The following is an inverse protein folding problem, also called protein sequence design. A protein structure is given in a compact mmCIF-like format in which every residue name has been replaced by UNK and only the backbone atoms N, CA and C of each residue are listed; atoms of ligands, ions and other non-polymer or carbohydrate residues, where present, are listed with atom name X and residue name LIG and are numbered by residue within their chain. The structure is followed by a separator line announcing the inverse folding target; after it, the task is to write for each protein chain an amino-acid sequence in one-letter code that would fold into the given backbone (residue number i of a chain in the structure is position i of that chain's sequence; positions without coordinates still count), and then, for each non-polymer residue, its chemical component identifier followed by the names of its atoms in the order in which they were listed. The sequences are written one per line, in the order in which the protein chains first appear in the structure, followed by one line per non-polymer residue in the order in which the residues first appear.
data_IF_674457752193
#
_entry.id   IF_674457752193
#
_cell.length_a   1.000
_cell.length_b   1.000
_cell.length_c   1.000
_cell.angle_alpha   90.00
_cell.angle_beta   90.00
_cell.angle_gamma   90.00
#
_symmetry.space_group_name_H-M   'P 1'
#
loop_
_entity.id
_entity.type
_entity.pdbx_description
1 polymer ?
#
# COMPACT_ATOMS: atom_id res chain seq x y z
N UNK A 1 -16.50 -46.49 -33.86
CA UNK A 1 -17.03 -45.40 -33.19
C UNK A 1 -18.47 -44.82 -34.40
N UNK A 2 -17.98 -43.93 -35.24
CA UNK A 2 -18.57 -43.68 -36.30
C UNK A 2 -19.38 -44.46 -37.00
N UNK A 3 -18.69 -45.83 -37.41
CA UNK A 3 -19.86 -46.78 -37.98
C UNK A 3 -20.67 -46.96 -37.11
N UNK A 4 -20.56 -47.07 -35.99
CA UNK A 4 -21.73 -47.91 -34.97
C UNK A 4 -22.97 -47.09 -34.77
N UNK A 5 -22.35 -45.44 -34.60
CA UNK A 5 -22.99 -44.36 -34.47
C UNK A 5 -24.33 -44.16 -35.84
N UNK A 6 -23.30 -44.61 -36.67
CA UNK A 6 -24.59 -44.43 -38.22
C UNK A 6 -25.69 -45.59 -38.15
N UNK A 7 -25.01 -47.15 -37.91
CA UNK A 7 -25.91 -47.81 -38.09
C UNK A 7 -27.17 -47.94 -36.72
N UNK A 8 -26.75 -47.18 -35.70
CA UNK A 8 -28.00 -46.58 -34.44
C UNK A 8 -28.52 -46.02 -35.24
N UNK A 9 -28.38 -44.91 -35.94
CA UNK A 9 -28.94 -43.86 -36.65
C UNK A 9 -29.58 -43.96 -38.39
N UNK A 10 -29.52 -45.81 -38.46
CA UNK A 10 -30.51 -46.72 -39.61
C UNK A 10 -31.26 -47.04 -38.76
N UNK A 11 -31.57 -47.29 -37.69
CA UNK A 11 -32.74 -48.10 -36.88
C UNK A 11 -33.39 -46.93 -36.29
N UNK A 12 -32.80 -46.02 -35.57
CA UNK A 12 -33.22 -45.12 -35.21
C UNK A 12 -32.72 -43.50 -35.26
N UNK A 13 -33.23 -43.05 -36.54
CA UNK A 13 -33.28 -41.41 -37.27
C UNK A 13 -33.15 -40.58 -36.51
N UNK A 14 -33.91 -40.49 -34.96
CA UNK A 14 -34.48 -39.63 -34.34
C UNK A 14 -33.35 -39.36 -33.05
N UNK A 15 -32.93 -40.59 -32.66
CA UNK A 15 -31.87 -40.53 -31.83
C UNK A 15 -30.92 -39.38 -31.72
N UNK A 16 -30.95 -38.41 -30.88
CA UNK A 16 -30.32 -37.24 -30.56
C UNK A 16 -29.51 -37.00 -30.03
N UNK A 17 -28.97 -38.66 -29.01
CA UNK A 17 -27.81 -38.62 -28.25
C UNK A 17 -26.29 -39.16 -29.66
N UNK A 18 -27.24 -40.53 -30.45
CA UNK A 18 -26.35 -40.97 -31.70
C UNK A 18 -25.58 -39.63 -32.52
N UNK A 19 -27.06 -38.73 -32.44
CA UNK A 19 -26.59 -37.36 -33.40
C UNK A 19 -25.89 -37.05 -32.94
N UNK A 20 -25.57 -36.27 -31.45
CA UNK A 20 -24.41 -35.27 -30.80
C UNK A 20 -23.38 -35.90 -30.62
N UNK A 21 -23.01 -37.21 -30.21
CA UNK A 21 -21.93 -38.18 -30.33
C UNK A 21 -21.07 -38.42 -31.82
N UNK A 22 -22.07 -38.28 -32.93
CA UNK A 22 -21.52 -38.13 -34.01
C UNK A 22 -21.41 -36.64 -34.40
N UNK A 23 -22.06 -35.80 -34.38
CA UNK A 23 -21.74 -34.49 -34.25
C UNK A 23 -20.15 -33.92 -33.40
N UNK A 24 -20.08 -34.71 -32.84
CA UNK A 24 -19.18 -33.73 -31.09
C UNK A 24 -17.33 -34.67 -32.06
N UNK A 25 -17.40 -36.06 -32.80
CA UNK A 25 -16.84 -36.87 -33.31
C UNK A 25 -16.24 -36.12 -34.38
N UNK A 26 -17.17 -35.62 -35.23
CA UNK A 26 -16.85 -35.09 -36.68
C UNK A 26 -16.30 -33.37 -36.48
N UNK A 27 -16.70 -32.55 -34.77
CA UNK A 27 -16.01 -31.59 -34.44
C UNK A 27 -14.63 -31.91 -34.05
N UNK A 28 -14.35 -32.70 -33.38
CA UNK A 28 -13.29 -32.59 -32.30
C UNK A 28 -12.29 -33.46 -32.85
N UNK A 29 -12.90 -34.81 -33.85
CA UNK A 29 -11.88 -35.38 -34.45
C UNK A 29 -11.45 -35.70 -35.45
N UNK A 30 -12.75 -35.43 -36.04
CA UNK A 30 -12.58 -35.92 -38.11
C UNK A 30 -12.56 -34.53 -38.91
N UNK A 31 -12.53 -33.36 -37.86
CA UNK A 31 -12.26 -31.88 -38.34
C UNK A 31 -13.81 -31.74 -40.01
N UNK A 32 -14.66 -32.47 -39.63
CA UNK A 32 -15.90 -32.38 -40.75
C UNK A 32 -17.03 -31.23 -40.47
N UNK A 33 -16.49 -30.49 -40.22
CA UNK A 33 -17.40 -29.15 -39.68
C UNK A 33 -18.77 -29.55 -40.17
N UNK A 34 -18.82 -29.45 -41.43
CA UNK A 34 -20.21 -29.58 -41.99
C UNK A 34 -21.15 -30.50 -41.18
N UNK A 35 -20.64 -31.77 -41.29
CA UNK A 35 -21.17 -32.74 -40.84
C UNK A 35 -21.89 -32.51 -39.39
N UNK A 36 -20.48 -32.03 -38.45
CA UNK A 36 -20.61 -31.78 -37.41
C UNK A 36 -21.66 -30.52 -37.10
N UNK A 37 -21.98 -29.83 -37.91
CA UNK A 37 -23.17 -28.76 -37.84
C UNK A 37 -24.42 -29.70 -38.39
N UNK A 38 -25.11 -30.44 -39.37
CA UNK A 38 -25.83 -30.68 -38.96
C UNK A 38 -25.76 -31.94 -38.39
N UNK A 39 -25.14 -32.87 -37.85
CA UNK A 39 -25.65 -33.58 -37.34
C UNK A 39 -25.92 -33.04 -35.70
N UNK A 40 -25.26 -32.02 -34.68
CA UNK A 40 -25.33 -30.95 -33.78
C UNK A 40 -26.83 -30.44 -33.83
N UNK A 41 -27.14 -29.96 -35.13
CA UNK A 41 -28.65 -29.41 -34.87
C UNK A 41 -29.85 -30.17 -34.95
N UNK A 42 -29.34 -31.81 -35.26
CA UNK A 42 -30.53 -32.53 -35.37
C UNK A 42 -30.84 -33.29 -33.79
N UNK A 43 -29.15 -33.12 -33.13
CA UNK A 43 -29.33 -33.63 -32.03
C UNK A 43 -30.01 -32.28 -31.24
N UNK A 44 -29.79 -30.82 -31.25
CA UNK A 44 -30.79 -30.05 -30.96
C UNK A 44 -31.96 -29.97 -30.98
N UNK A 45 -32.57 -30.47 -32.22
CA UNK A 45 -33.86 -30.80 -32.47
C UNK A 45 -34.80 -31.97 -31.98
N UNK A 46 -34.36 -32.82 -31.98
CA UNK A 46 -34.76 -34.46 -31.31
C UNK A 46 -34.81 -33.91 -30.32
N UNK A 47 -34.01 -33.46 -29.30
CA UNK A 47 -34.12 -33.76 -27.96
C UNK A 47 -34.67 -32.85 -27.39
N UNK A 48 -35.01 -31.56 -28.34
CA UNK A 48 -36.47 -30.80 -27.84
C UNK A 48 -37.68 -30.98 -28.13
N UNK A 49 -37.95 -32.16 -28.94
CA UNK A 49 -39.30 -32.85 -29.54
C UNK A 49 -39.56 -34.05 -28.31
N UNK A 50 -38.30 -34.73 -27.94
CA UNK A 50 -38.59 -34.99 -27.04
C UNK A 50 -39.15 -34.78 -25.02
N UNK A 51 -38.76 -33.36 -24.99
CA UNK A 51 -38.62 -32.18 -23.82
C UNK A 51 -37.44 -32.60 -23.48
N UNK A 52 -36.33 -32.93 -24.04
CA UNK A 52 -35.22 -33.07 -22.69
C UNK A 52 -34.49 -31.57 -23.57
N UNK A 53 -35.09 -30.59 -23.11
CA UNK A 53 -34.68 -29.24 -22.89
C UNK A 53 -33.01 -29.10 -22.76
N UNK A 54 -32.39 -29.78 -21.31
CA UNK A 54 -31.35 -29.47 -21.17
C UNK A 54 -30.24 -30.28 -22.30
N UNK A 55 -30.24 -31.14 -22.72
CA UNK A 55 -29.75 -31.75 -23.45
C UNK A 55 -29.76 -30.66 -25.00
N UNK A 56 -31.30 -30.23 -25.41
CA UNK A 56 -31.30 -29.77 -26.16
C UNK A 56 -30.14 -28.39 -26.15
N UNK A 57 -30.52 -27.69 -24.89
CA UNK A 57 -28.97 -26.62 -24.90
C UNK A 57 -27.47 -27.10 -25.13
N UNK A 58 -27.26 -28.14 -24.35
CA UNK A 58 -26.32 -28.86 -24.61
C UNK A 58 -25.74 -29.26 -26.22
N UNK A 59 -26.36 -29.58 -26.78
CA UNK A 59 -26.30 -29.33 -28.32
C UNK A 59 -26.23 -28.39 -29.22
N UNK A 60 -26.93 -27.46 -28.95
CA UNK A 60 -26.48 -26.30 -29.14
C UNK A 60 -25.46 -25.23 -28.74
N UNK A 61 -25.22 -25.51 -27.89
CA UNK A 61 -23.91 -24.79 -26.99
C UNK A 61 -22.66 -25.19 -28.17
N UNK A 62 -22.44 -26.40 -28.43
CA UNK A 62 -21.71 -27.07 -29.26
C UNK A 62 -22.13 -26.80 -30.81
N UNK A 63 -22.88 -26.93 -30.93
CA UNK A 63 -23.47 -26.24 -32.79
C UNK A 63 -23.32 -24.79 -33.11
N UNK A 64 -23.29 -24.20 -31.66
CA UNK A 64 -22.06 -22.84 -31.90
C UNK A 64 -21.03 -22.41 -32.21
N UNK A 65 -20.22 -23.35 -31.42
CA UNK A 65 -18.74 -23.86 -31.95
C UNK A 65 -18.24 -24.39 -33.19
N UNK A 66 -19.22 -25.52 -33.60
CA UNK A 66 -19.23 -26.01 -35.27
C UNK A 66 -19.23 -24.88 -35.99
N UNK A 67 -20.27 -24.18 -35.92
CA UNK A 67 -20.59 -22.52 -36.64
C UNK A 67 -19.27 -21.74 -36.57
N UNK A 68 -18.67 -21.55 -35.46
CA UNK A 68 -17.74 -20.74 -34.98
C UNK A 68 -16.47 -21.20 -36.08
N UNK A 69 -15.91 -22.31 -35.79
CA UNK A 69 -15.05 -23.20 -36.35
C UNK A 69 -15.12 -22.65 -37.59
N UNK A 70 -16.37 -23.10 -38.43
CA UNK A 70 -16.78 -22.89 -39.97
C UNK A 70 -16.59 -20.93 -40.14
N UNK A 71 -16.12 -20.17 -39.34
CA UNK A 71 -16.28 -18.77 -39.72
C UNK A 71 -17.76 -18.30 -40.22
N UNK A 72 -18.97 -19.26 -39.48
CA UNK A 72 -20.24 -18.37 -39.72
C UNK A 72 -20.52 -17.78 -37.94
N UNK A 73 -19.75 -16.75 -37.78
CA UNK A 73 -19.95 -16.02 -37.00
C UNK A 73 -21.59 -15.34 -36.51
N UNK A 74 -22.20 -15.32 -37.10
CA UNK A 74 -23.60 -14.79 -37.10
C UNK A 74 -23.97 -16.18 -36.70
N UNK A 75 -24.56 -17.11 -37.35
CA UNK A 75 -25.18 -18.24 -36.87
C UNK A 75 -24.60 -18.77 -35.72
N UNK A 76 -23.41 -18.28 -34.78
CA UNK A 76 -22.59 -18.87 -33.89
C UNK A 76 -23.43 -18.07 -32.79
N UNK A 77 -23.36 -16.67 -33.07
CA UNK A 77 -23.71 -15.64 -32.09
C UNK A 77 -24.98 -16.05 -31.61
N UNK A 78 -26.09 -16.14 -32.57
CA UNK A 78 -27.77 -16.90 -32.58
C UNK A 78 -27.87 -17.70 -32.11
N UNK A 79 -26.88 -18.38 -32.49
CA UNK A 79 -27.22 -19.90 -31.35
C UNK A 79 -26.55 -19.94 -30.13
N UNK A 80 -25.76 -19.16 -29.41
CA UNK A 80 -25.44 -19.17 -28.34
C UNK A 80 -26.00 -18.02 -27.23
N UNK A 81 -26.79 -17.08 -28.17
CA UNK A 81 -27.89 -15.91 -27.68
C UNK A 81 -28.97 -16.94 -27.39
N UNK A 82 -29.61 -17.67 -28.41
CA UNK A 82 -31.20 -18.78 -27.87
C UNK A 82 -30.39 -19.56 -26.73
N UNK A 83 -29.26 -20.35 -26.61
CA UNK A 83 -29.26 -21.28 -25.17
C UNK A 83 -29.20 -20.10 -23.98
N UNK A 84 -28.90 -18.87 -24.11
CA UNK A 84 -29.04 -18.02 -23.10
C UNK A 84 -30.17 -17.22 -22.80
N UNK A 85 -31.15 -17.52 -23.54
CA UNK A 85 -32.41 -17.21 -23.49
C UNK A 85 -33.54 -17.51 -22.60
N UNK A 86 -32.82 -19.18 -22.89
CA UNK A 86 -33.80 -20.43 -22.27
C UNK A 86 -33.32 -20.32 -20.36
N UNK A 87 -32.61 -19.51 -20.19
CA UNK A 87 -31.89 -19.89 -18.91
C UNK A 87 -32.43 -18.47 -17.61
N UNK A 88 -32.75 -18.85 -16.25
CA UNK A 88 -32.68 -18.08 -15.47
C UNK A 88 -31.61 -17.31 -15.14
N UNK A 89 -30.72 -17.77 -15.35
CA UNK A 89 -29.40 -17.96 -15.19
C UNK A 89 -28.00 -18.54 -15.39
N UNK A 90 -27.94 -18.04 -16.63
CA UNK A 90 -26.74 -18.57 -17.84
C UNK A 90 -25.54 -18.55 -17.14
N UNK A 91 -24.98 -19.51 -17.13
CA UNK A 91 -23.21 -19.43 -16.82
C UNK A 91 -22.36 -18.63 -16.95
N UNK A 92 -21.55 -18.31 -16.71
CA UNK A 92 -20.62 -17.06 -17.24
C UNK A 92 -19.59 -17.41 -18.28
N UNK A 93 -19.47 -19.17 -18.41
CA UNK A 93 -18.96 -19.83 -19.62
C UNK A 93 -19.53 -19.41 -21.35
N UNK A 94 -20.97 -19.54 -20.85
CA UNK A 94 -21.42 -19.44 -22.27
C UNK A 94 -21.84 -17.96 -22.14
N UNK A 95 -21.68 -17.07 -21.62
CA UNK A 95 -21.71 -15.78 -21.37
C UNK A 95 -20.31 -15.53 -22.65
N UNK A 96 -19.25 -15.60 -21.87
CA UNK A 96 -18.30 -15.28 -22.27
C UNK A 96 -18.06 -15.72 -23.72
N UNK A 97 -18.40 -17.13 -24.07
CA UNK A 97 -18.30 -17.93 -25.57
C UNK A 97 -19.30 -17.03 -25.98
N UNK A 98 -20.03 -16.60 -25.96
CA UNK A 98 -21.24 -15.20 -26.90
C UNK A 98 -20.31 -14.22 -27.33
N UNK A 99 -19.69 -13.77 -26.17
CA UNK A 99 -19.12 -12.37 -26.03
C UNK A 99 -17.89 -12.45 -27.27
N UNK A 100 -17.44 -13.71 -27.59
CA UNK A 100 -16.21 -14.29 -28.34
C UNK A 100 -16.43 -14.36 -29.64
N UNK A 101 -17.88 -15.10 -30.31
CA UNK A 101 -18.06 -15.08 -30.88
C UNK A 101 -19.36 -13.76 -31.66
N UNK A 102 -19.68 -12.75 -30.81
CA UNK A 102 -19.78 -11.37 -31.46
C UNK A 102 -18.62 -10.57 -31.88
N UNK A 103 -17.31 -10.84 -30.83
CA UNK A 103 -16.30 -9.87 -31.15
C UNK A 103 -15.67 -10.65 -32.53
N UNK A 104 -15.55 -11.74 -32.88
CA UNK A 104 -14.84 -12.17 -34.38
C UNK A 104 -16.39 -11.72 -35.35
N UNK A 105 -17.74 -12.10 -34.86
CA UNK A 105 -18.57 -11.65 -35.65
C UNK A 105 -18.44 -9.73 -36.43
N UNK A 106 -17.90 -9.34 -35.55
CA UNK A 106 -17.47 -8.08 -35.75
C UNK A 106 -18.41 -6.93 -34.92
N UNK A 107 -19.29 -7.59 -34.18
CA UNK A 107 -20.48 -6.73 -33.65
C UNK A 107 -20.00 -6.43 -31.77
N UNK A 108 -18.69 -5.21 -32.13
CA UNK A 108 -17.68 -5.23 -30.98
C UNK A 108 -18.38 -4.65 -29.60
N UNK A 109 -18.98 -3.29 -30.03
CA UNK A 109 -19.60 -2.93 -29.09
C UNK A 109 -20.58 -3.41 -27.73
N UNK A 110 -21.19 -4.70 -28.15
CA UNK A 110 -22.24 -5.91 -27.71
C UNK A 110 -21.49 -6.76 -27.15
N UNK A 111 -20.24 -7.40 -27.71
CA UNK A 111 -19.30 -8.09 -27.20
C UNK A 111 -18.60 -7.45 -25.72
N UNK A 112 -18.45 -6.43 -25.94
CA UNK A 112 -17.39 -5.31 -25.13
C UNK A 112 -18.07 -5.26 -23.95
N UNK A 113 -19.45 -4.94 -24.23
CA UNK A 113 -20.50 -4.66 -22.71
C UNK A 113 -20.70 -5.87 -21.76
N UNK A 114 -21.05 -6.98 -22.91
CA UNK A 114 -21.27 -8.32 -21.96
C UNK A 114 -20.10 -8.89 -21.50
N UNK A 115 -18.19 -8.71 -21.71
CA UNK A 115 -17.55 -9.42 -21.13
C UNK A 115 -16.95 -8.28 -20.22
N UNK A 116 -17.45 -7.09 -20.03
CA UNK A 116 -17.31 -6.23 -18.71
C UNK A 116 -18.23 -6.78 -17.71
N UNK A 117 -19.25 -6.87 -18.37
CA UNK A 117 -20.51 -7.55 -17.44
C UNK A 117 -19.89 -8.92 -16.65
N UNK A 118 -19.63 -9.66 -17.82
CA UNK A 118 -18.54 -11.11 -17.00
C UNK A 118 -17.42 -10.72 -16.58
N UNK A 119 -16.68 -9.59 -16.33
CA UNK A 119 -15.18 -9.17 -15.72
C UNK A 119 -15.66 -8.42 -14.47
N UNK A 120 -17.06 -8.02 -14.55
CA UNK A 120 -17.31 -7.44 -13.09
C UNK A 120 -17.98 -8.22 -11.57
N UNK A 121 -18.37 -9.55 -12.74
CA UNK A 121 -18.92 -10.63 -11.38
C UNK A 121 -18.01 -11.35 -11.24
N UNK A 122 -16.60 -12.14 -11.96
CA UNK A 122 -16.45 -12.70 -12.36
C UNK A 122 -13.99 -12.68 -12.72
N UNK A 123 -13.74 -11.78 -11.51
CA UNK A 123 -12.58 -11.28 -12.19
C UNK A 123 -11.35 -11.75 -13.16
N UNK A 124 -11.63 -13.13 -12.51
CA UNK A 124 -10.53 -14.54 -13.23
C UNK A 124 -11.10 -14.13 -15.10
N UNK A 125 -12.44 -14.01 -15.45
CA UNK A 125 -12.26 -13.90 -16.77
C UNK A 125 -11.37 -12.67 -17.67
N UNK A 126 -11.26 -11.61 -16.74
CA UNK A 126 -10.20 -10.55 -17.46
C UNK A 126 -8.77 -11.03 -17.75
N UNK A 127 -8.43 -11.59 -16.93
CA UNK A 127 -6.81 -12.49 -17.48
C UNK A 127 -7.28 -13.48 -18.52
N UNK A 128 -8.35 -14.11 -18.44
CA UNK A 128 -8.57 -15.03 -19.70
C UNK A 128 -8.86 -14.62 -20.81
N UNK A 129 -9.31 -13.26 -20.74
CA UNK A 129 -9.60 -12.27 -22.39
C UNK A 129 -8.43 -11.46 -22.63
N UNK A 130 -7.65 -11.14 -21.44
CA UNK A 130 -6.35 -10.65 -22.07
C UNK A 130 -5.26 -11.76 -23.08
N UNK A 131 -5.17 -12.93 -23.02
CA UNK A 131 -4.60 -13.88 -23.83
C UNK A 131 -5.84 -14.63 -24.68
N UNK A 132 -7.15 -14.62 -24.64
CA UNK A 132 -7.85 -15.01 -25.55
C UNK A 132 -7.52 -13.83 -27.18
N UNK A 133 -7.10 -14.44 -28.07
CA UNK A 133 -6.96 -14.17 -29.20
C UNK A 133 -8.38 -13.75 -30.11
N UNK A 134 -9.11 -13.88 -29.61
CA UNK A 134 -10.06 -13.63 -30.80
C UNK A 134 -10.55 -11.82 -29.65
N UNK A 135 -10.18 -11.37 -28.45
CA UNK A 135 -10.61 -10.82 -27.90
C UNK A 135 -8.80 -9.62 -27.84
N UNK A 136 -7.77 -10.11 -28.26
CA UNK A 136 -6.65 -9.14 -28.17
C UNK A 136 -6.72 -8.91 -29.48
N UNK A 137 -7.22 -9.26 -30.46
CA UNK A 137 -7.50 -8.88 -31.93
C UNK A 137 -7.77 -7.55 -32.07
N UNK A 138 -8.74 -6.90 -31.33
CA UNK A 138 -9.73 -6.05 -31.36
C UNK A 138 -9.28 -4.98 -30.21
N UNK A 139 -8.42 -3.54 -30.22
CA UNK A 139 -8.47 -2.39 -29.68
C UNK A 139 -9.84 -2.39 -28.20
N UNK A 140 -10.47 -2.29 -29.26
CA UNK A 140 -11.66 -1.77 -28.42
C UNK A 140 -12.02 -2.45 -26.93
N UNK A 141 -11.75 -3.67 -27.36
CA UNK A 141 -11.89 -4.87 -26.23
C UNK A 141 -10.89 -4.61 -25.37
N UNK A 142 -9.45 -4.87 -25.38
CA UNK A 142 -8.48 -4.48 -24.27
C UNK A 142 -8.44 -2.65 -24.42
N UNK A 143 -8.93 -1.74 -25.46
CA UNK A 143 -8.94 -0.93 -24.13
C UNK A 143 -10.26 -0.66 -23.53
N UNK A 144 -11.23 -1.66 -23.30
CA UNK A 144 -12.22 -1.41 -21.91
C UNK A 144 -11.74 -2.49 -21.13
N UNK A 145 -10.98 -3.58 -21.04
CA UNK A 145 -10.11 -3.91 -20.50
C UNK A 145 -9.10 -3.09 -19.25
N UNK A 146 -8.63 -2.24 -20.08
CA UNK A 146 -7.65 -1.11 -20.00
C UNK A 146 -8.30 -0.11 -18.61
N UNK A 147 -9.50 0.20 -19.72
CA UNK A 147 -10.73 1.56 -18.34
C UNK A 147 -11.22 0.30 -17.14
N UNK A 148 -11.62 -0.60 -17.36
CA UNK A 148 -12.01 -1.20 -15.55
C UNK A 148 -10.86 -1.47 -15.14
N UNK A 149 -9.77 -1.92 -15.57
CA UNK A 149 -8.44 -1.60 -14.39
C UNK A 149 -7.98 -0.17 -13.88
N UNK A 150 -8.19 1.00 -14.97
CA UNK A 150 -8.23 2.23 -14.02
C UNK A 150 -9.31 2.75 -13.66
N UNK A 151 -10.93 2.21 -13.61
CA UNK A 151 -11.76 2.59 -13.29
C UNK A 151 -11.67 1.92 -11.45
N UNK A 152 -11.16 0.21 -11.38
CA UNK A 152 -10.70 0.08 -9.95
C UNK A 152 -9.82 0.63 -9.06
N UNK A 153 -8.26 0.82 -10.27
CA UNK A 153 -7.61 1.90 -9.18
C UNK A 153 -8.14 3.01 -8.28
N UNK A 154 -8.87 3.33 -9.45
CA UNK A 154 -9.65 5.22 -9.33
C UNK A 154 -10.51 4.98 -7.82
N UNK A 155 -11.31 3.49 -7.87
CA UNK A 155 -12.18 3.38 -6.73
C UNK A 155 -11.09 3.02 -5.30
N UNK A 156 -10.05 2.32 -5.84
CA UNK A 156 -8.77 2.00 -4.41
C UNK A 156 -8.36 3.23 -3.72
N UNK A 157 -8.08 4.07 -4.80
CA UNK A 157 -7.56 5.51 -4.52
C UNK A 157 -8.85 6.62 -3.57
N UNK A 158 -9.98 6.44 -4.71
CA UNK A 158 -10.76 7.21 -4.00
C UNK A 158 -11.32 6.72 -2.81
N UNK A 159 -11.54 5.44 -2.34
CA UNK A 159 -11.17 5.27 -1.11
C UNK A 159 -10.30 5.42 0.19
N UNK A 160 -9.16 5.17 -0.33
CA UNK A 160 -8.05 5.35 0.40
C UNK A 160 -8.11 7.00 0.79
N UNK A 161 -8.51 8.19 0.11
CA UNK A 161 -8.61 9.74 0.35
C UNK A 161 -9.63 10.03 1.20
N UNK A 162 -10.89 8.96 0.65
CA UNK A 162 -11.81 9.57 1.97
C UNK A 162 -11.66 8.99 3.05
N UNK A 163 -11.08 7.79 3.16
CA UNK A 163 -10.79 7.24 4.65
C UNK A 163 -9.62 7.77 5.33
N UNK A 164 -9.21 8.35 4.54
CA UNK A 164 -7.92 9.39 4.72
C UNK A 164 -8.33 10.64 5.60
N UNK A 165 -9.26 11.51 5.08
CA UNK A 165 -10.17 12.25 5.36
C UNK A 165 -10.65 12.15 6.63
N UNK A 166 -11.12 11.10 6.62
CA UNK A 166 -12.11 10.66 8.14
C UNK A 166 -10.93 9.88 9.19
N UNK A 167 -9.78 10.33 8.74
CA UNK A 167 -8.33 9.51 9.33
C UNK A 167 -7.94 10.57 10.47
N UNK A 168 -7.82 10.06 11.69
CA UNK A 168 -7.08 10.99 13.15
C UNK A 168 -5.66 11.92 12.69
N UNK A 169 -5.15 11.24 11.70
CA UNK A 169 -4.01 11.97 11.69
C UNK A 169 -4.00 13.07 10.26
N UNK A 170 -4.97 13.12 9.88
CA UNK A 170 -5.48 14.03 8.60
C UNK A 170 -5.25 15.29 9.35
N UNK A 171 -6.19 15.65 10.13
CA UNK A 171 -6.30 16.92 10.88
C UNK A 171 -5.47 17.46 11.93
N UNK A 172 -4.06 16.42 12.24
CA UNK A 172 -3.46 16.43 13.53
C UNK A 172 -2.51 17.08 12.87
N UNK A 173 -2.13 18.59 13.66
CA UNK A 173 -0.60 19.76 13.47
C UNK A 173 -0.07 19.36 14.12
N UNK A 174 0.61 18.69 13.22
CA UNK A 174 2.40 18.10 13.92
C UNK A 174 3.73 19.19 14.11
N UNK A 175 4.10 18.85 15.33
CA UNK A 175 5.12 19.69 15.02
C UNK A 175 6.29 19.76 14.30
N UNK A 176 6.46 21.08 14.13
CA UNK A 176 7.70 21.28 13.13
C UNK A 176 7.78 20.91 11.83
N UNK A 177 6.57 21.33 11.05
CA UNK A 177 5.98 21.84 9.85
C UNK A 177 5.75 20.30 9.29
N UNK A 178 5.93 18.91 10.35
CA UNK A 178 5.68 18.09 9.49
C UNK A 178 4.35 17.84 8.89
N UNK A 179 4.01 17.97 7.65
CA UNK A 179 3.12 17.74 7.05
C UNK A 179 2.40 16.15 6.60
N UNK A 180 0.99 15.46 7.44
CA UNK A 180 0.82 14.37 7.31
C UNK A 180 0.38 14.35 5.59
N UNK A 181 -0.51 15.22 5.02
CA UNK A 181 -0.80 15.41 3.75
C UNK A 181 0.15 14.90 2.71
N UNK A 182 1.41 15.59 2.78
CA UNK A 182 2.50 15.77 2.05
C UNK A 182 3.14 13.99 2.10
N UNK A 183 3.11 13.47 3.63
CA UNK A 183 3.42 12.40 3.58
C UNK A 183 2.81 11.16 2.78
N UNK A 184 1.42 11.39 3.11
CA UNK A 184 0.39 10.37 2.41
C UNK A 184 0.34 10.52 1.37
N UNK A 185 0.41 11.76 0.38
CA UNK A 185 0.62 12.09 -1.08
C UNK A 185 1.87 11.27 -1.28
N UNK A 186 3.02 11.02 -0.68
CA UNK A 186 4.33 10.29 -1.03
C UNK A 186 3.84 8.61 -1.19
N UNK A 187 3.40 8.84 0.40
CA UNK A 187 3.16 6.80 0.16
C UNK A 187 1.91 6.88 -0.81
N UNK A 188 0.94 7.48 -0.88
CA UNK A 188 0.10 7.17 -1.67
C UNK A 188 -0.02 6.88 -3.85
N UNK A 189 1.25 7.84 -3.68
CA UNK A 189 1.74 7.58 -5.08
C UNK A 189 2.84 6.16 -5.43
N UNK A 190 3.75 6.39 -4.02
CA UNK A 190 4.32 4.81 -4.24
C UNK A 190 3.63 3.72 -4.55
N UNK A 191 2.28 3.76 -3.77
CA UNK A 191 1.40 2.22 -4.27
C UNK A 191 0.30 2.44 -5.32
N UNK A 192 0.58 3.58 -5.78
CA UNK A 192 -0.38 3.54 -6.94
C UNK A 192 0.39 3.43 -8.07
N UNK A 193 2.11 3.61 -8.23
CA UNK A 193 2.72 2.64 -8.72
C UNK A 193 3.01 1.21 -9.01
N UNK A 194 2.62 0.42 -7.58
CA UNK A 194 2.95 -0.65 -7.58
C UNK A 194 1.58 -1.43 -8.19
N UNK A 195 0.26 -0.77 -7.67
CA UNK A 195 -0.96 -1.20 -7.95
C UNK A 195 -0.92 -1.35 -9.28
N UNK A 196 -0.01 -0.33 -10.34
CA UNK A 196 -0.20 -0.76 -11.71
C UNK A 196 0.58 -1.67 -12.42
N UNK A 197 0.69 -2.23 -11.87
CA UNK A 197 1.62 -3.56 -11.59
C UNK A 197 0.81 -5.05 -11.06
N UNK A 198 0.08 -5.15 -10.64
CA UNK A 198 -0.67 -5.92 -9.58
C UNK A 198 -1.20 -6.45 -10.64
N UNK A 199 -1.72 -7.81 -10.60
CA UNK A 199 -2.67 -8.58 -11.44
C UNK A 199 -4.14 -7.83 -11.10
N UNK A 200 -4.88 -7.62 -12.14
CA UNK A 200 -6.43 -7.07 -11.98
C UNK A 200 -7.42 -8.09 -11.11
N UNK A 201 -7.52 -9.49 -10.77
CA UNK A 201 -7.72 -10.23 -10.13
C UNK A 201 -7.25 -9.77 -8.32
N UNK A 202 -5.85 -9.44 -7.87
CA UNK A 202 -5.74 -8.58 -7.01
C UNK A 202 -6.06 -7.54 -6.77
N UNK A 203 -5.94 -6.88 -8.01
CA UNK A 203 -7.02 -5.28 -7.44
C UNK A 203 -8.67 -5.70 -7.06
N UNK A 204 -9.09 -6.72 -8.24
CA UNK A 204 -10.20 -7.06 -7.98
C UNK A 204 -10.71 -7.94 -6.49
N UNK A 205 -10.13 -8.28 -5.72
CA UNK A 205 -10.76 -9.27 -4.62
C UNK A 205 -10.11 -8.02 -2.95
N UNK A 206 -8.85 -7.41 -3.15
CA UNK A 206 -7.94 -6.82 -2.24
C UNK A 206 -8.15 -5.14 -2.16
N UNK A 207 -9.18 -5.25 -2.49
CA UNK A 207 -9.62 -3.73 -2.89
C UNK A 207 -9.45 -3.17 -1.01
N UNK A 208 -10.17 -3.69 -0.47
CA UNK A 208 -9.70 -3.01 1.11
C UNK A 208 -8.86 -3.02 1.67
N UNK A 209 -8.49 -4.77 1.49
CA UNK A 209 -7.23 -5.07 2.06
C UNK A 209 -5.61 -3.64 1.73
N UNK A 210 -5.90 -3.57 0.04
CA UNK A 210 -4.43 -2.91 -0.48
C UNK A 210 -4.71 -1.08 0.16
N UNK A 211 -6.09 -0.80 0.37
CA UNK A 211 -6.51 0.18 1.35
C UNK A 211 -6.07 0.61 2.10
N UNK A 212 -6.53 -0.52 3.43
CA UNK A 212 -6.03 -0.27 4.47
C UNK A 212 -4.49 -0.59 4.90
N UNK A 213 -3.46 -1.34 3.92
CA UNK A 213 -2.34 -1.24 3.91
C UNK A 213 -1.67 0.13 3.31
N UNK A 214 -2.35 0.84 3.10
CA UNK A 214 -1.78 2.40 2.30
C UNK A 214 -2.15 3.06 2.82
N UNK A 215 -3.04 2.92 4.43
CA UNK A 215 -3.49 3.67 5.74
C UNK A 215 -2.61 3.37 6.56
N UNK A 216 -2.17 1.89 6.36
CA UNK A 216 -1.38 1.45 7.79
C UNK A 216 0.15 2.47 7.74
N UNK A 217 0.71 1.86 5.86
CA UNK A 217 2.22 2.44 5.68
C UNK A 217 1.75 3.76 6.07
N UNK A 218 0.72 5.13 5.37
CA UNK A 218 1.47 6.32 5.60
C UNK A 218 1.04 6.58 7.38
N UNK A 219 0.42 5.38 8.24
CA UNK A 219 0.51 5.71 9.63
C UNK A 219 1.91 5.79 9.75
N UNK A 220 2.35 4.72 9.45
CA UNK A 220 4.02 3.91 9.79
C UNK A 220 5.26 5.23 9.21
N UNK A 221 4.99 5.68 8.35
CA UNK A 221 5.90 6.77 8.09
C UNK A 221 5.81 8.11 8.64
N UNK A 222 4.54 8.29 8.82
CA UNK A 222 4.21 9.64 9.68
C UNK A 222 4.63 9.59 11.00
N UNK A 223 4.46 8.06 12.15
CA UNK A 223 5.31 7.97 13.30
C UNK A 223 6.67 8.16 12.78
N UNK A 224 7.17 7.34 12.05
CA UNK A 224 8.51 7.12 11.54
C UNK A 224 9.40 8.43 11.84
N UNK A 225 8.85 8.95 10.61
CA UNK A 225 9.00 11.14 10.93
C UNK A 225 9.29 11.55 12.17
N UNK A 226 8.11 11.74 13.12
CA UNK A 226 7.75 12.08 14.26
C UNK A 226 9.11 11.71 14.81
N UNK A 227 9.18 9.94 14.87
CA UNK A 227 10.29 9.48 15.92
C UNK A 227 11.62 9.90 15.51
N UNK A 228 11.85 9.75 14.30
CA UNK A 228 13.28 10.60 13.50
C UNK A 228 13.86 11.70 14.03
N UNK A 229 12.58 12.69 14.42
CA UNK A 229 12.89 14.11 14.63
C UNK A 229 12.80 14.33 16.06
N UNK A 230 12.49 13.53 16.60
CA UNK A 230 12.36 13.60 18.07
C UNK A 230 13.76 12.90 18.71
N UNK A 231 14.43 11.81 18.11
CA UNK A 231 15.47 11.42 18.29
C UNK A 231 16.82 12.00 17.75
N UNK A 232 16.98 13.22 16.81
CA UNK A 232 17.49 13.87 16.51
C UNK A 232 17.39 15.46 17.13
N UNK A 233 16.33 16.06 18.00
CA UNK A 233 17.03 16.88 19.31
C UNK A 233 16.84 15.92 20.59
N UNK A 234 16.87 15.19 20.48
CA UNK A 234 17.53 14.33 22.11
C UNK A 234 18.67 14.51 22.01
N UNK A 235 19.66 13.52 20.85
CA UNK A 235 20.75 13.52 20.00
C UNK A 235 21.60 15.04 20.47
N UNK A 236 20.91 16.04 19.86
CA UNK A 236 21.59 17.71 20.00
C UNK A 236 21.46 18.32 21.18
N UNK A 237 20.23 17.84 22.30
CA UNK A 237 20.09 17.83 23.72
C UNK A 237 21.22 17.54 24.16
N UNK A 238 21.85 15.94 24.31
CA UNK A 238 22.62 15.55 25.06
C UNK A 238 24.00 15.94 24.78
N UNK A 239 24.31 16.18 22.92
CA UNK A 239 25.61 16.79 23.06
C UNK A 239 25.83 18.25 23.61
N UNK A 240 24.57 18.52 23.68
CA UNK A 240 24.79 20.47 24.35
C UNK A 240 24.59 20.22 25.79
N UNK A 241 24.12 19.23 26.18
CA UNK A 241 24.10 18.98 28.14
C UNK A 241 25.59 18.09 28.13
N UNK A 242 26.58 17.66 27.33
CA UNK A 242 27.47 16.99 27.62
C UNK A 242 28.44 18.21 27.87
N UNK A 243 28.17 19.32 27.13
CA UNK A 243 29.33 20.27 26.97
C UNK A 243 29.24 21.21 28.00
N UNK A 244 27.61 21.78 28.42
CA UNK A 244 27.41 21.93 29.58
C UNK A 244 28.22 21.39 31.01
N UNK A 245 27.87 19.94 30.94
CA UNK A 245 28.20 19.39 32.35
C UNK A 245 29.83 19.74 32.51
N UNK A 246 30.66 19.42 31.28
CA UNK A 246 31.95 20.23 31.46
C UNK A 246 32.35 21.24 31.61
N UNK A 247 31.72 22.50 31.43
CA UNK A 247 31.40 23.82 31.65
C UNK A 247 31.29 24.35 33.47
N UNK A 248 30.05 23.40 33.42
CA UNK A 248 29.49 23.68 35.13
C UNK A 248 31.10 22.60 35.57
N UNK A 249 31.23 21.59 35.41
CA UNK A 249 31.99 21.34 36.53
C UNK A 249 33.59 22.01 36.47
N UNK A 250 33.89 22.60 35.40
CA UNK A 250 35.14 23.32 35.54
C UNK A 250 34.74 24.81 35.98
N UNK A 251 33.64 25.44 36.30
CA UNK A 251 32.88 26.35 37.20
C UNK A 251 33.22 25.88 38.63
N UNK A 252 32.80 24.63 38.95
CA UNK A 252 32.75 24.34 40.46
C UNK A 252 34.33 23.61 41.04
N UNK A 253 34.85 23.32 39.77
CA UNK A 253 36.19 23.24 40.54
C UNK A 253 36.96 24.85 40.42
N UNK A 254 36.44 25.96 40.01
CA UNK A 254 37.10 27.16 40.07
C UNK A 254 36.48 27.71 40.98
N UNK A 255 35.34 27.75 41.75
CA UNK A 255 34.03 27.94 43.25
C UNK A 255 35.01 27.09 44.35
N UNK A 256 35.32 26.00 43.80
CA UNK A 256 36.53 25.21 45.27
C UNK A 256 37.68 25.24 45.09
N UNK A 257 38.65 25.92 44.18
CA UNK A 257 39.97 26.54 44.04
C UNK A 257 39.65 28.03 44.75
N UNK A 258 39.19 28.72 44.51
CA UNK A 258 38.54 30.17 45.22
C UNK A 258 38.19 29.98 46.64
N UNK A 259 37.79 28.89 47.34
CA UNK A 259 37.56 28.52 48.37
C UNK A 259 38.62 28.26 49.34
N UNK A 260 39.96 27.04 49.06
CA UNK A 260 40.52 27.29 49.36
C UNK A 260 41.95 28.02 49.66
N UNK A 261 41.79 28.81 48.34
CA UNK A 261 42.65 30.20 48.45
C UNK A 261 42.56 31.04 49.46
N UNK A 262 40.81 31.40 50.09
CA UNK A 262 40.01 31.73 50.62
C UNK A 262 40.50 31.38 52.25
N UNK A 263 40.76 30.19 52.61
CA UNK A 263 40.85 29.58 53.80
C UNK A 263 41.97 29.42 54.46
N UNK A 264 43.20 29.28 53.16
CA UNK A 264 44.85 29.15 53.12
C UNK A 264 44.69 30.72 53.64
N UNK A 265 44.43 31.41 53.11
CA UNK A 265 44.30 33.62 53.49
C UNK A 265 44.25 33.80 54.91
N UNK A 266 42.81 32.95 55.07
CA UNK A 266 42.17 33.36 56.56
C UNK A 266 43.32 32.50 57.76
N UNK A 267 44.09 31.44 57.37
CA UNK A 267 44.63 30.47 58.18
C UNK A 267 45.85 31.13 58.08
N UNK A 268 46.45 32.35 57.07
CA UNK A 268 48.25 32.96 57.08
C UNK A 268 47.72 34.02 57.98
N UNK A 269 46.17 34.87 57.98
CA UNK A 269 45.74 36.03 58.71
C UNK A 269 45.89 35.21 60.26
N UNK A 270 45.08 34.14 60.30
CA UNK A 270 45.28 33.85 62.27
C UNK A 270 46.84 33.38 62.35
N UNK A 271 47.68 32.86 61.42
CA UNK A 271 49.25 32.69 62.24
C UNK A 271 49.56 33.57 62.26
N UNK A 272 49.59 34.79 61.28
CA UNK A 272 49.92 36.13 61.38
C UNK A 272 49.81 36.99 62.51
N UNK A 273 48.68 37.00 63.05
CA UNK A 273 47.85 37.12 64.13
C UNK A 273 48.51 36.45 65.56
N UNK A 274 48.47 35.30 65.64
CA UNK A 274 49.40 34.56 66.63
C UNK A 274 50.76 35.09 67.03
N UNK A 275 51.49 35.26 65.52
CA UNK A 275 53.07 35.64 65.92
C UNK A 275 52.73 37.29 66.21
N UNK A 276 51.94 37.94 65.69
CA UNK A 276 52.25 39.30 66.28
C UNK A 276 52.28 39.56 67.66
N UNK A 277 51.28 38.92 68.45
CA UNK A 277 50.72 38.80 69.89
C UNK A 277 52.67 37.89 70.82
N UNK A 278 53.09 37.32 69.20
CA UNK A 278 54.57 36.79 70.41
C UNK A 278 55.71 37.72 69.86
N UNK A 279 55.68 38.77 69.37
CA UNK A 279 56.58 39.90 69.26
C UNK A 279 56.88 39.25 67.92
N UNK A 280 57.05 38.75 67.14
CA UNK A 280 57.78 38.35 65.51
C UNK A 280 57.17 38.75 64.27
N UNK A 281 56.15 39.60 64.68
CA UNK A 281 54.87 39.89 63.04
C UNK A 281 55.71 40.27 62.36
N UNK A 282 56.95 41.30 61.74
CA UNK A 282 57.54 42.24 61.74
C UNK A 282 58.42 40.81 60.18
N UNK A 283 58.41 39.47 60.92
CA UNK A 283 58.88 38.71 59.81
C UNK A 283 58.43 38.03 58.54
N UNK A 284 56.87 38.13 58.76
CA UNK A 284 55.99 37.73 58.04
C UNK A 284 55.28 38.80 56.80
N UNK A 285 56.32 39.35 56.43
CA UNK A 285 56.01 40.87 55.71
C UNK A 285 55.26 40.17 54.37
N UNK A 286 54.39 39.91 53.90
CA UNK A 286 53.41 39.35 53.27
C UNK A 286 52.16 40.28 52.52
N UNK A 287 52.07 41.44 52.88
CA UNK A 287 50.59 42.19 52.39
C UNK A 287 50.65 42.01 50.98
N UNK A 288 51.90 41.67 50.21
CA UNK A 288 51.62 42.32 48.45
C UNK A 288 50.81 41.23 48.36
N UNK A 289 51.82 39.87 48.88
CA UNK A 289 51.24 38.39 48.11
C UNK A 289 50.01 37.81 48.63
N UNK A 290 49.40 38.64 50.17
CA UNK A 290 48.18 38.44 50.18
C UNK A 290 47.16 39.09 49.65
N UNK A 291 46.97 40.50 49.09
CA UNK A 291 46.43 41.19 48.19
C UNK A 291 46.25 40.33 46.91
N UNK A 292 47.14 39.99 45.92
CA UNK A 292 47.25 38.65 44.70
C UNK A 292 46.59 37.93 44.94
N UNK A 293 46.89 36.82 46.14
CA UNK A 293 45.53 35.81 46.51
C UNK A 293 44.34 36.55 46.67
N UNK A 294 44.18 36.86 47.74
CA UNK A 294 42.94 37.84 47.62
C UNK A 294 41.71 38.12 45.90
N UNK A 295 42.91 39.18 44.67
CA UNK A 295 42.30 39.64 44.14
C UNK A 295 42.23 37.98 42.82
N UNK A 296 43.23 36.83 43.04
CA UNK A 296 43.14 35.84 42.14
C UNK A 296 41.69 35.11 42.87
N UNK A 297 41.32 35.28 44.18
CA UNK A 297 40.53 34.27 44.63
C UNK A 297 38.69 34.52 44.48
N UNK A 298 38.86 36.40 44.20
CA UNK A 298 37.49 36.82 43.53
C UNK A 298 37.27 36.77 42.29
N UNK A 299 38.70 36.88 41.38
CA UNK A 299 38.51 36.61 40.07
C UNK A 299 38.11 34.86 39.65
N UNK A 300 38.58 34.19 40.44
CA UNK A 300 38.04 32.61 40.46
C UNK A 300 36.81 32.46 40.94
N UNK A 301 36.40 32.92 41.82
CA UNK A 301 35.02 33.22 42.46
C UNK A 301 33.90 33.79 41.69
N UNK A 302 34.24 34.79 40.84
CA UNK A 302 33.07 35.23 39.60
C UNK A 302 33.14 34.48 38.74
N UNK A 303 34.62 33.87 38.25
CA UNK A 303 34.21 33.48 36.93
C UNK A 303 33.97 32.04 37.14
N UNK A 304 33.71 31.28 37.99
CA UNK A 304 32.97 30.13 38.92
C UNK A 304 31.90 30.40 38.63
N UNK A 305 31.53 31.22 39.11
CA UNK A 305 29.92 31.43 39.76
C UNK A 305 29.60 32.01 38.34
N UNK A 306 30.10 32.98 37.11
CA UNK A 306 29.67 33.05 35.89
C UNK A 306 28.94 31.61 35.24
N UNK A 307 30.08 30.69 35.39
CA UNK A 307 30.09 29.30 34.31
C UNK A 307 29.50 28.26 34.75
N UNK A 308 28.95 28.53 36.54
CA UNK A 308 27.65 28.05 36.46
C UNK A 308 26.55 28.18 36.43
N UNK A 309 26.53 29.26 36.30
CA UNK A 309 25.12 29.97 35.98
C UNK A 309 24.66 29.98 34.30
N UNK A 310 25.75 29.67 33.33
CA UNK A 310 25.53 29.54 31.95
C UNK A 310 24.89 28.42 31.41
N UNK A 311 23.51 28.80 30.82
CA UNK A 311 22.63 28.09 30.96
C UNK A 311 22.54 28.44 29.07
N UNK A 312 22.93 27.26 28.06
CA UNK A 312 23.13 27.48 26.66
C UNK A 312 21.78 27.98 26.06
N UNK A 313 21.99 28.95 25.54
CA UNK A 313 20.88 29.26 24.59
C UNK A 313 20.49 28.53 23.91
N UNK A 314 18.92 28.33 23.68
CA UNK A 314 18.23 27.45 22.82
C UNK A 314 18.28 25.98 23.17
N UNK A 315 18.88 25.64 24.79
CA UNK A 315 18.31 24.26 25.43
C UNK A 315 16.92 24.39 25.82
N UNK A 316 16.43 25.12 26.33
CA UNK A 316 15.37 25.30 26.50
C UNK A 316 14.28 25.13 25.20
N UNK A 317 14.72 25.68 24.23
CA UNK A 317 13.59 25.70 22.68
C UNK A 317 13.81 23.79 22.47
N UNK A 318 14.61 23.42 22.25
CA UNK A 318 15.18 22.13 21.53
C UNK A 318 14.45 21.12 22.70
N UNK A 319 14.34 21.18 24.13
CA UNK A 319 13.51 20.38 25.09
C UNK A 319 11.92 20.43 24.76
N UNK A 320 11.50 21.76 24.70
CA UNK A 320 10.32 21.92 24.42
C UNK A 320 9.71 21.35 23.09
N UNK A 321 10.40 21.62 21.62
CA UNK A 321 9.93 20.55 20.50
C UNK A 321 10.06 19.41 21.03
N UNK A 322 11.17 18.94 21.53
CA UNK A 322 11.41 17.27 22.13
C UNK A 322 10.13 17.10 22.85
N UNK A 323 9.82 17.34 23.83
CA UNK A 323 8.25 17.24 24.42
C UNK A 323 7.01 17.47 23.54
N UNK A 324 6.90 17.94 22.62
CA UNK A 324 6.36 18.02 21.75
C UNK A 324 6.37 17.15 20.57
N UNK A 325 6.71 16.59 20.70
CA UNK A 325 7.01 15.49 19.22
C UNK A 325 6.45 14.30 20.26
N UNK A 326 7.11 14.49 21.57
CA UNK A 326 7.07 13.26 22.15
C UNK A 326 5.75 12.75 22.89
N UNK A 327 4.59 14.09 22.89
CA UNK A 327 3.13 14.08 23.34
C UNK A 327 2.92 13.78 22.28
N UNK A 328 3.34 14.10 20.87
CA UNK A 328 2.35 13.85 19.74
C UNK A 328 2.39 12.17 19.16
N UNK A 329 3.78 11.72 19.36
CA UNK A 329 4.05 10.13 19.77
C UNK A 329 3.02 9.23 20.37
N UNK A 330 2.85 10.24 21.63
CA UNK A 330 1.91 9.43 22.73
C UNK A 330 0.01 9.67 22.11
N UNK A 331 0.39 10.15 21.64
CA UNK A 331 -1.44 10.69 20.96
C UNK A 331 -1.43 9.70 19.77
N UNK A 332 -0.28 9.05 18.85
CA UNK A 332 -0.53 8.10 17.91
C UNK A 332 -0.33 7.25 18.06
N UNK A 333 0.21 6.51 18.98
CA UNK A 333 0.09 5.50 19.70
C UNK A 333 -1.30 5.12 20.72
N UNK A 334 -1.67 6.00 21.21
CA UNK A 334 -3.14 5.92 22.07
C UNK A 334 -4.10 5.11 20.68
N UNK A 335 -4.96 4.16 21.42
CA UNK A 335 -5.76 3.27 20.42
C UNK A 335 -6.84 5.00 20.11
#
# INVERSE_FOLDING_TARGET
AEHMLKDVLQVNHRDYRAHFELGWVYLNLLDNLPLAEFHLEQAARYARLEDNLLFARFALRHLGDACYCQQHFGKATETALQVLHGQEQPELEHRYECARYMAMGGELASATRRLAGIVSKAPLYYMQAQVERDFTRHDEIRQMLQDLRQARVTRIRHHVHTSWQKHRLAGMILPDRIDPHALFRRTMEKHLRVMSHLPYVTLAQREQQIAGLMLEDSRKLIVQEVNARSRHYESHSERRHRRWVWVNKTGAALLHGAAILLLSSALFFATRYIADLAGMGSWLGGNGLVSLLLALTLALGLAGALLVRFVPPGTRRLLRKQAELDDSLRLLESP
#
